data_IF_651022227182
#
_entry.id   IF_651022227182
#
_cell.length_a   1.000
_cell.length_b   1.000
_cell.length_c   1.000
_cell.angle_alpha   90.00
_cell.angle_beta   90.00
_cell.angle_gamma   90.00
#
_symmetry.space_group_name_H-M   'P 1'
#
loop_
_entity.id
_entity.type
_entity.pdbx_description
1 polymer ?
#
# COMPACT_ATOMS: atom_id res chain seq x y z
N UNK A 1 -5.24 -6.49 9.08
CA UNK A 1 -4.96 -6.24 9.90
C UNK A 1 -4.35 -5.01 9.53
N UNK A 2 -4.22 -4.51 10.82
CA UNK A 2 -3.85 -2.89 11.07
C UNK A 2 -2.35 -2.89 10.36
N UNK A 3 -1.78 -1.99 9.59
CA UNK A 3 -0.87 -1.18 9.39
C UNK A 3 -0.02 0.04 10.02
N UNK A 4 -0.76 1.00 10.09
CA UNK A 4 -0.31 1.52 11.15
C UNK A 4 -1.37 2.09 12.66
N UNK A 5 -0.79 1.58 13.47
CA UNK A 5 -1.59 2.41 14.67
C UNK A 5 -1.89 3.45 14.98
N UNK A 6 -1.44 4.56 14.46
CA UNK A 6 -1.36 5.89 14.70
C UNK A 6 -2.50 6.69 14.23
N UNK A 7 -2.75 6.08 12.68
CA UNK A 7 -4.47 6.40 12.03
C UNK A 7 -4.93 5.23 11.84
N UNK A 8 -5.04 4.05 12.67
CA UNK A 8 -5.66 2.81 12.42
C UNK A 8 -5.85 2.40 10.89
N UNK A 9 -4.76 2.47 10.22
CA UNK A 9 -4.82 2.05 8.56
C UNK A 9 -4.60 0.70 8.44
N UNK A 10 -5.23 -0.12 7.72
CA UNK A 10 -5.23 -1.38 7.23
C UNK A 10 -4.49 -1.75 6.23
N UNK A 11 -4.20 -3.03 6.28
CA UNK A 11 -3.82 -3.97 5.01
C UNK A 11 -4.79 -3.45 3.55
N UNK A 12 -6.09 -3.69 3.90
CA UNK A 12 -6.89 -3.35 2.53
C UNK A 12 -7.24 -2.03 2.25
N UNK A 13 -7.11 -0.70 2.92
CA UNK A 13 -6.87 0.55 2.77
C UNK A 13 -5.75 1.19 1.76
N UNK A 14 -4.69 0.22 2.27
CA UNK A 14 -3.28 0.14 1.30
C UNK A 14 -3.25 -0.38 0.20
N UNK A 15 -3.62 -1.51 0.24
CA UNK A 15 -4.41 -2.27 -1.19
C UNK A 15 -5.29 -1.70 -2.22
N UNK A 16 -5.95 -0.86 -1.72
CA UNK A 16 -7.03 0.25 -2.44
C UNK A 16 -6.60 0.95 -3.14
N UNK A 17 -5.63 1.77 -1.84
CA UNK A 17 -5.46 3.15 -2.73
C UNK A 17 -4.22 2.52 -3.64
N UNK A 18 -3.28 1.55 -3.46
CA UNK A 18 -2.30 1.32 -4.18
C UNK A 18 -3.01 0.55 -5.94
N UNK A 19 -4.15 0.09 -5.69
CA UNK A 19 -4.74 0.22 -7.11
C UNK A 19 -5.11 1.31 -7.79
N UNK A 20 -5.66 2.19 -6.64
CA UNK A 20 -5.70 3.67 -7.27
C UNK A 20 -4.82 4.32 -7.82
N UNK A 21 -3.42 3.49 -7.75
CA UNK A 21 -2.57 4.49 -8.31
C UNK A 21 -1.07 5.04 -7.56
N UNK A 22 -1.23 4.72 -6.04
CA UNK A 22 -0.56 5.15 -5.32
C UNK A 22 0.62 4.52 -5.03
N UNK A 23 1.61 4.64 -5.75
CA UNK A 23 2.92 3.79 -5.91
C UNK A 23 3.78 4.47 -5.01
N UNK A 24 3.84 5.01 -3.49
CA UNK A 24 4.55 5.38 -2.61
C UNK A 24 3.84 5.50 -1.33
N UNK A 25 4.44 4.81 0.44
CA UNK A 25 3.65 4.94 1.08
C UNK A 25 3.11 6.19 1.72
N UNK A 26 4.10 7.58 1.38
CA UNK A 26 3.59 9.28 1.14
C UNK A 26 2.51 9.00 0.72
N UNK A 27 2.17 9.00 0.00
CA UNK A 27 0.96 8.72 -1.36
C UNK A 27 -0.01 8.39 -1.22
N UNK A 28 0.09 7.16 -0.40
CA UNK A 28 -1.21 6.32 -0.16
C UNK A 28 -1.72 6.94 1.29
N UNK A 29 -0.72 7.08 2.23
CA UNK A 29 -1.32 8.22 3.36
C UNK A 29 -1.66 9.11 3.38
N UNK A 30 -0.98 10.56 2.27
CA UNK A 30 -1.81 11.12 1.96
C UNK A 30 -3.30 11.20 1.52
N UNK A 31 -3.54 9.88 0.29
CA UNK A 31 -5.27 9.58 0.22
C UNK A 31 -5.78 9.02 1.12
N UNK A 32 -5.10 8.23 2.50
CA UNK A 32 -5.95 8.23 3.11
C UNK A 32 -6.11 9.10 3.85
N UNK A 33 -5.58 10.64 4.06
CA UNK A 33 -5.63 11.47 4.56
C UNK A 33 -4.87 11.66 5.44
N UNK A 34 -4.32 11.25 6.18
CA UNK A 34 -3.32 11.55 6.86
C UNK A 34 -2.01 11.29 6.90
N UNK A 35 -0.45 11.98 6.80
CA UNK A 35 0.57 11.66 6.52
C UNK A 35 0.65 10.52 8.15
N UNK A 36 2.29 10.18 7.68
CA UNK A 36 3.06 9.06 8.74
C UNK A 36 3.00 9.48 10.03
N UNK A 37 2.57 9.42 10.76
CA UNK A 37 3.04 10.22 12.71
C UNK A 37 4.05 9.76 13.18
N UNK A 38 4.51 8.13 13.31
CA UNK A 38 5.89 7.73 14.06
C UNK A 38 7.02 7.10 12.75
N UNK A 39 6.32 6.84 11.96
CA UNK A 39 7.51 6.34 10.78
C UNK A 39 7.17 4.82 10.96
N UNK A 40 7.07 4.51 12.13
CA UNK A 40 7.22 2.45 12.52
C UNK A 40 6.74 1.36 11.73
N UNK A 41 5.85 2.41 10.21
CA UNK A 41 4.92 1.48 9.87
C UNK A 41 5.46 1.48 8.54
N UNK A 42 6.68 2.51 8.25
CA UNK A 42 6.80 2.54 6.61
C UNK A 42 7.07 1.35 5.86
N UNK A 43 8.18 0.89 6.94
CA UNK A 43 8.90 -0.57 5.82
C UNK A 43 8.06 -1.51 5.42
N UNK A 44 6.78 -1.95 6.54
CA UNK A 44 5.57 -2.86 6.32
C UNK A 44 4.34 -2.23 5.45
N UNK A 45 4.37 -0.82 5.43
CA UNK A 45 3.29 -0.48 4.68
C UNK A 45 3.69 -0.20 3.13
N UNK A 46 4.84 0.06 2.46
CA UNK A 46 5.41 -0.26 1.39
C UNK A 46 5.74 -1.28 1.29
N UNK A 47 5.86 -2.86 1.75
CA UNK A 47 5.63 -4.07 1.48
C UNK A 47 4.40 -4.46 0.69
N UNK A 48 3.48 -3.93 1.82
CA UNK A 48 2.08 -3.95 1.26
C UNK A 48 1.42 -3.14 -0.20
N UNK A 49 2.25 -2.23 -0.16
CA UNK A 49 1.74 -1.29 -1.24
C UNK A 49 2.36 -1.94 -2.73
N UNK A 50 3.78 -2.62 -2.10
CA UNK A 50 4.73 -3.44 -3.82
C UNK A 50 3.86 -4.99 -4.24
N UNK A 51 3.16 -5.32 -2.71
CA UNK A 51 2.65 -6.85 -2.92
C UNK A 51 1.33 -6.35 -3.95
N UNK A 52 0.39 -5.21 -3.62
CA UNK A 52 -0.61 -4.76 -4.17
C UNK A 52 -0.65 -4.64 -5.61
N UNK A 53 0.27 -3.87 -6.24
CA UNK A 53 1.04 -3.74 -7.42
C UNK A 53 1.29 -4.78 -8.42
N UNK A 54 2.45 -5.60 -7.56
CA UNK A 54 2.62 -7.04 -8.39
C UNK A 54 1.18 -8.01 -8.58
N UNK A 55 0.19 -8.26 -7.53
CA UNK A 55 -0.83 -8.93 -7.78
C UNK A 55 -1.64 -8.25 -8.88
N UNK A 56 -1.31 -6.72 -9.15
CA UNK A 56 -2.31 -5.94 -10.33
C UNK A 56 -1.37 -6.67 -11.23
N UNK A 57 -0.20 -6.95 -11.47
CA UNK A 57 -0.02 -7.73 -12.98
C UNK A 57 -0.34 -9.23 -13.20
N UNK A 58 -1.61 -8.99 -13.43
CA UNK A 58 -2.10 -10.77 -14.08
C UNK A 58 -0.73 -11.15 -14.75
N UNK A 59 -0.02 -12.77 -14.39
CA UNK A 59 1.30 -13.05 -15.02
C UNK A 59 0.38 -13.36 -16.20
N UNK A 60 -0.03 -12.58 -17.36
CA UNK A 60 0.41 -13.12 -18.75
C UNK A 60 1.95 -13.64 -18.77
N UNK A 61 1.49 -14.74 -18.98
CA UNK A 61 2.69 -16.07 -19.04
C UNK A 61 2.26 -15.06 -20.42
N UNK A 62 4.05 -15.19 -21.95
CA UNK A 62 3.78 -15.61 -22.91
C UNK A 62 3.56 -16.84 -22.91
N UNK A 63 2.72 -17.14 -24.19
CA UNK A 63 2.66 -18.48 -24.61
C UNK A 63 3.49 -18.84 -25.62
N UNK A 64 4.56 -19.28 -25.53
CA UNK A 64 5.64 -19.62 -26.21
C UNK A 64 6.21 -20.85 -25.56
#
# INVERSE_FOLDING_TARGET
>A
MYVCLCNCYTDKQLRDVAREGASSVSKAYRRLGRPAQCGRCISHAREVLEQALFETEPLALPAE
#
